data_IF_521449654022
#
_entry.id   IF_521449654022
#
_cell.length_a   1.000
_cell.length_b   1.000
_cell.length_c   1.000
_cell.angle_alpha   90.00
_cell.angle_beta   90.00
_cell.angle_gamma   90.00
#
_symmetry.space_group_name_H-M   'P 1'
#
loop_
_entity.id
_entity.type
_entity.pdbx_description
1 polymer ?
#
# COMPACT_ATOMS: atom_id res chain seq x y z
N UNK A 1 27.62 -1.33 -5.31
CA UNK A 1 26.73 -0.72 -4.44
C UNK A 1 27.46 -1.07 -2.96
N UNK A 2 27.40 0.14 -2.37
CA UNK A 2 27.65 0.42 -0.79
C UNK A 2 26.57 -0.66 -0.51
N UNK A 3 27.07 -0.83 0.95
CA UNK A 3 25.70 -1.71 1.73
C UNK A 3 24.46 -0.51 2.04
N UNK A 4 24.54 0.96 2.23
CA UNK A 4 23.42 1.22 2.48
C UNK A 4 22.74 1.68 1.09
N UNK A 5 23.24 1.85 -0.11
CA UNK A 5 22.22 1.84 -1.58
C UNK A 5 21.95 0.55 -1.50
N UNK A 6 22.43 -0.72 -1.25
CA UNK A 6 21.83 -1.83 -1.01
C UNK A 6 20.34 -1.99 0.22
N UNK A 7 20.41 -1.21 1.50
CA UNK A 7 19.46 -0.98 1.99
C UNK A 7 18.53 -0.27 1.42
N UNK A 8 18.59 1.28 1.07
CA UNK A 8 17.42 1.96 0.69
C UNK A 8 16.89 0.77 -0.58
N UNK A 9 17.53 0.14 -1.31
CA UNK A 9 16.84 -0.52 -2.64
C UNK A 9 16.25 -2.14 -1.51
N UNK A 10 16.29 -2.32 -0.52
CA UNK A 10 15.52 -3.19 0.25
C UNK A 10 14.25 -2.73 1.09
N UNK A 11 14.55 -1.66 1.35
CA UNK A 11 13.32 -1.08 2.35
C UNK A 11 12.48 -0.12 0.67
N UNK A 12 12.78 -0.08 -0.33
CA UNK A 12 11.71 0.14 -1.43
C UNK A 12 11.06 -1.44 -1.55
N UNK A 13 11.54 -2.48 -1.76
CA UNK A 13 11.16 -3.96 -2.02
C UNK A 13 10.52 -3.91 -0.82
N UNK A 14 10.37 -3.84 0.68
CA UNK A 14 9.87 -3.81 2.10
C UNK A 14 8.56 -2.86 1.43
N UNK A 15 8.53 -1.82 1.26
CA UNK A 15 7.52 -1.01 0.94
C UNK A 15 6.59 -1.31 -0.13
N UNK A 16 7.13 -1.78 -1.24
CA UNK A 16 6.44 -2.19 -2.21
C UNK A 16 5.63 -3.49 -2.35
N UNK A 17 6.93 -4.46 -1.07
CA UNK A 17 5.59 -5.93 -0.93
C UNK A 17 4.25 -5.11 0.10
N UNK A 18 4.60 -4.41 0.98
CA UNK A 18 3.25 -4.14 1.69
C UNK A 18 2.57 -3.27 0.83
N UNK A 19 2.46 -2.45 -0.15
CA UNK A 19 1.24 -1.58 -0.95
C UNK A 19 1.04 -2.64 -1.98
N UNK A 20 1.51 -4.08 -2.52
CA UNK A 20 1.11 -4.84 -3.24
C UNK A 20 0.02 -5.26 -2.26
N UNK A 21 0.52 -6.55 -1.43
CA UNK A 21 -0.70 -7.29 -0.06
C UNK A 21 -1.02 -6.56 0.30
N UNK A 22 -1.01 -5.30 1.00
CA UNK A 22 -2.00 -4.71 2.03
C UNK A 22 -2.74 -3.22 1.14
N UNK A 23 -2.26 -3.52 0.07
CA UNK A 23 -3.01 -2.53 -1.19
C UNK A 23 -4.59 -2.94 -1.65
N UNK A 24 -4.61 -4.63 -2.12
CA UNK A 24 -5.84 -5.25 -2.18
C UNK A 24 -6.43 -5.40 -0.88
N UNK A 25 -5.95 -5.60 0.26
CA UNK A 25 -6.51 -5.86 1.97
C UNK A 25 -7.36 -4.77 2.04
N UNK A 26 -7.20 -3.06 1.68
CA UNK A 26 -7.45 -1.85 1.61
C UNK A 26 -8.64 -1.93 0.81
N UNK A 27 -8.19 -1.83 -0.38
CA UNK A 27 -9.32 -2.27 -1.84
C UNK A 27 -10.62 -3.19 -1.34
N UNK A 28 -10.54 -4.16 -0.78
CA UNK A 28 -11.64 -5.02 -0.15
C UNK A 28 -12.14 -4.71 1.08
N UNK A 29 -11.48 -3.88 2.30
CA UNK A 29 -12.42 -3.47 3.24
C UNK A 29 -13.11 -1.89 2.25
N UNK A 30 -12.70 -1.39 1.49
CA UNK A 30 -13.81 -0.36 1.03
C UNK A 30 -14.76 -1.03 0.01
N UNK A 31 -14.44 -2.11 -0.50
CA UNK A 31 -15.59 -2.85 -1.21
C UNK A 31 -16.93 -3.28 -0.49
N UNK A 32 -16.26 -3.28 1.32
CA UNK A 32 -17.91 -3.76 1.85
C UNK A 32 -18.49 -2.36 1.84
N UNK A 33 -18.78 -1.28 1.35
CA UNK A 33 -19.65 -0.70 1.32
C UNK A 33 -19.83 0.01 -0.35
N UNK A 34 -18.83 -0.56 -1.27
CA UNK A 34 -19.29 0.01 -2.56
C UNK A 34 -19.73 -1.20 -3.66
N UNK A 35 -19.87 -2.22 -3.12
CA UNK A 35 -19.82 -3.42 -3.50
C UNK A 35 -20.75 -4.61 -3.30
N UNK A 36 -20.57 -4.68 -1.89
CA UNK A 36 -21.42 -5.86 -1.33
C UNK A 36 -22.92 -5.21 -1.04
N UNK A 37 -24.00 -5.94 -1.33
CA UNK A 37 -25.43 -5.60 -1.28
C UNK A 37 -25.99 -6.06 -0.01
N UNK A 38 -25.65 -6.82 0.77
CA UNK A 38 -26.07 -7.29 2.08
C UNK A 38 -24.90 -7.84 3.27
N UNK A 39 -25.34 -8.87 4.33
CA UNK A 39 -24.06 -9.29 4.99
C UNK A 39 -23.50 -10.13 4.76
N UNK A 40 -24.24 -11.05 4.27
CA UNK A 40 -23.84 -12.08 3.46
C UNK A 40 -22.47 -11.84 2.23
N UNK A 41 -22.70 -11.40 1.60
CA UNK A 41 -21.95 -10.70 0.65
C UNK A 41 -20.61 -10.02 0.93
N UNK A 42 -20.88 -9.00 2.42
CA UNK A 42 -19.69 -8.65 3.41
C UNK A 42 -19.07 -9.59 3.90
N UNK A 43 -19.42 -10.82 4.21
CA UNK A 43 -18.58 -11.79 4.66
C UNK A 43 -17.94 -12.77 3.68
N UNK A 44 -18.25 -12.70 2.27
CA UNK A 44 -17.76 -13.26 1.50
C UNK A 44 -16.39 -12.16 1.25
N UNK A 45 -16.60 -11.21 1.52
CA UNK A 45 -14.74 -9.88 0.80
C UNK A 45 -14.57 -10.26 2.03
N UNK A 46 -14.50 -9.98 3.06
CA UNK A 46 -13.77 -10.40 4.19
C UNK A 46 -13.01 -11.42 4.45
N UNK A 47 -14.01 -12.94 4.26
CA UNK A 47 -13.17 -13.99 4.38
C UNK A 47 -12.36 -14.50 3.39
N UNK A 48 -12.23 -13.25 2.25
CA UNK A 48 -11.48 -13.45 1.07
C UNK A 48 -10.25 -13.08 1.81
N UNK A 49 -9.89 -12.16 2.55
CA UNK A 49 -8.45 -11.67 3.08
C UNK A 49 -8.45 -12.01 4.18
N UNK A 50 -9.28 -12.75 5.22
CA UNK A 50 -9.23 -13.46 6.04
C UNK A 50 -7.99 -14.42 6.73
N UNK A 51 -7.71 -14.91 5.63
CA UNK A 51 -6.19 -15.82 6.21
C UNK A 51 -4.87 -15.29 6.05
N UNK A 52 -4.76 -14.09 5.14
CA UNK A 52 -3.50 -13.66 4.55
C UNK A 52 -3.41 -11.58 5.40
N UNK A 53 -5.01 -11.13 5.54
CA UNK A 53 -4.61 -9.57 6.18
C UNK A 53 -3.08 -9.80 7.23
N UNK A 54 -3.17 -10.28 8.70
CA UNK A 54 -2.61 -10.23 9.32
C UNK A 54 -0.70 -10.43 8.85
N UNK A 55 -0.67 -11.51 8.03
CA UNK A 55 0.32 -11.67 7.38
C UNK A 55 0.94 -10.56 6.41
N UNK A 56 0.23 -10.41 5.90
CA UNK A 56 0.27 -8.67 4.61
C UNK A 56 0.34 -7.40 5.85
N UNK A 57 0.20 -7.14 6.57
CA UNK A 57 0.48 -5.91 7.94
C UNK A 57 1.85 -6.18 8.46
N UNK A 58 2.60 -7.60 8.76
CA UNK A 58 4.11 -7.45 8.87
C UNK A 58 4.88 -6.65 8.24
N UNK A 59 4.89 -6.74 6.71
CA UNK A 59 5.21 -6.06 5.73
C UNK A 59 5.60 -4.24 6.21
N UNK A 60 4.37 -3.95 6.66
CA UNK A 60 4.63 -2.37 7.17
C UNK A 60 5.42 -2.31 8.51
N UNK A 61 5.42 -3.11 9.41
CA UNK A 61 6.13 -3.53 10.76
C UNK A 61 7.88 -3.96 10.14
N UNK A 62 7.64 -4.41 9.06
CA UNK A 62 8.99 -5.16 8.71
C UNK A 62 9.68 -3.84 8.16
N UNK A 63 8.87 -3.36 6.90
CA UNK A 63 9.75 -1.98 6.24
C UNK A 63 9.72 -0.64 7.44
N UNK A 64 8.85 -0.79 8.46
CA UNK A 64 9.40 0.60 9.20
C UNK A 64 10.67 0.31 10.27
N UNK A 65 10.78 -1.10 10.46
CA UNK A 65 11.78 -1.56 11.71
C UNK A 65 12.71 -1.43 10.69
N UNK A 66 12.85 -1.98 9.38
CA UNK A 66 14.13 -1.88 8.63
C UNK A 66 14.41 -0.31 8.53
N UNK A 67 13.41 0.60 8.36
CA UNK A 67 14.04 1.99 7.95
C UNK A 67 14.65 2.40 9.59
N UNK A 68 13.73 2.20 10.44
CA UNK A 68 14.73 2.41 11.81
C UNK A 68 16.33 1.71 11.96
N UNK A 69 16.50 0.45 11.45
CA UNK A 69 17.78 0.02 11.90
C UNK A 69 18.85 0.35 10.78
N UNK A 70 18.28 0.89 9.73
CA UNK A 70 19.05 0.66 9.09
C UNK A 70 19.60 2.21 8.53
N UNK A 71 18.43 2.89 8.71
CA UNK A 71 18.26 4.98 8.29
C UNK A 71 17.82 5.35 9.59
N UNK A 72 18.46 5.84 10.36
CA UNK A 72 17.68 6.31 11.90
C UNK A 72 17.25 7.12 11.78
N UNK A 73 17.78 8.18 11.00
CA UNK A 73 17.58 9.92 11.29
C UNK A 73 16.34 10.00 9.78
N UNK A 74 16.77 8.98 8.65
CA UNK A 74 15.33 9.46 8.17
C UNK A 74 14.06 8.54 8.96
N UNK A 75 14.04 7.51 9.89
CA UNK A 75 13.01 6.99 10.47
C UNK A 75 12.73 8.47 11.64
N UNK A 76 13.26 8.81 12.53
CA UNK A 76 13.13 9.49 13.59
C UNK A 76 12.72 10.72 12.57
N UNK A 77 13.08 11.32 11.38
CA UNK A 77 12.50 12.56 10.72
C UNK A 77 10.55 12.05 10.45
N UNK A 78 10.93 11.17 9.37
CA UNK A 78 9.59 10.42 9.01
C UNK A 78 8.60 10.33 10.27
N UNK A 79 8.92 9.76 11.43
CA UNK A 79 7.77 9.27 12.34
C UNK A 79 7.52 11.03 12.85
N UNK A 80 8.83 11.78 13.24
CA UNK A 80 8.20 12.92 14.12
C UNK A 80 7.71 13.72 13.29
N UNK A 81 8.20 14.18 12.02
CA UNK A 81 7.61 15.21 11.08
C UNK A 81 6.04 14.93 10.67
N UNK A 82 5.52 13.27 10.24
CA UNK A 82 4.56 13.19 9.72
C UNK A 82 3.56 12.69 10.69
N UNK A 83 3.52 12.58 12.77
CA UNK A 83 3.33 12.31 13.35
C UNK A 83 1.96 12.51 13.36
N UNK A 84 1.11 13.29 12.75
CA UNK A 84 -0.40 13.07 13.33
C UNK A 84 -1.09 12.21 11.78
N UNK A 85 -0.52 12.68 10.40
CA UNK A 85 -1.05 11.58 9.56
C UNK A 85 -0.59 10.22 10.32
N UNK A 86 0.47 9.78 10.62
CA UNK A 86 0.88 8.14 10.80
C UNK A 86 0.06 7.53 12.39
N UNK A 87 -0.29 8.84 13.24
CA UNK A 87 -1.25 8.23 14.37
C UNK A 87 -2.44 7.73 13.67
N UNK A 88 -2.94 8.60 13.38
CA UNK A 88 -4.47 8.39 12.33
C UNK A 88 -3.92 6.83 11.71
N UNK A 89 -3.15 6.73 10.45
CA UNK A 89 -3.08 5.12 9.93
C UNK A 89 -2.64 4.20 11.19
N UNK A 90 -1.98 4.71 12.28
CA UNK A 90 -2.00 3.23 13.44
C UNK A 90 -3.40 3.60 13.84
N UNK A 91 -3.79 4.27 14.19
CA UNK A 91 -5.11 3.97 15.07
C UNK A 91 -6.25 3.69 13.75
N UNK A 92 -6.36 3.41 12.66
CA UNK A 92 -6.89 2.74 11.77
C UNK A 92 -6.20 0.94 11.57
N UNK A 93 -5.34 1.10 11.65
CA UNK A 93 -4.95 -0.53 11.57
C UNK A 93 -5.31 -1.31 13.12
N UNK A 94 -5.07 -0.68 14.06
CA UNK A 94 -5.87 -1.41 15.31
C UNK A 94 -7.16 -1.38 14.91
N UNK A 95 -8.20 -0.36 14.57
CA UNK A 95 -9.37 -0.55 14.80
C UNK A 95 -9.47 -1.42 13.58
N UNK A 96 -9.16 -2.00 12.52
CA UNK A 96 -9.45 -2.94 11.70
C UNK A 96 -9.01 -3.90 11.91
N UNK A 97 -7.72 -4.21 12.72
CA UNK A 97 -7.49 -5.60 13.31
C UNK A 97 -8.82 -6.21 14.51
N UNK A 98 -9.24 -5.18 15.09
CA UNK A 98 -9.98 -5.52 16.04
C UNK A 98 -11.64 -6.08 15.44
N UNK A 99 -11.49 -4.95 14.22
CA UNK A 99 -12.95 -5.15 13.51
C UNK A 99 -13.10 -6.17 12.69
N UNK A 100 -12.01 -7.09 11.78
CA UNK A 100 -12.01 -8.36 11.59
C UNK A 100 -12.12 -9.82 12.42
N UNK A 101 -11.91 -9.60 14.15
CA UNK A 101 -12.07 -10.70 14.98
C UNK A 101 -13.43 -10.74 15.66
N UNK A 102 -13.97 -9.09 15.60
CA UNK A 102 -14.89 -8.78 17.07
C UNK A 102 -16.25 -8.88 16.34
N UNK A 103 -16.35 -8.21 14.73
CA UNK A 103 -17.58 -8.45 14.19
C UNK A 103 -17.99 -9.63 14.23
N UNK A 104 -17.85 -10.69 14.28
CA UNK A 104 -18.40 -12.08 14.16
C UNK A 104 -18.60 -12.91 15.80
N UNK A 105 -18.24 -12.06 16.79
CA UNK A 105 -18.28 -12.39 18.55
C UNK A 105 -19.87 -12.12 18.71
N UNK A 106 -20.16 -11.41 17.88
CA UNK A 106 -22.11 -10.63 18.29
C UNK A 106 -22.79 -11.06 17.20
N UNK A 107 -24.20 -11.41 17.69
CA UNK A 107 -24.68 -11.25 16.16
C UNK A 107 -25.88 -10.07 16.20
N UNK A 108 -25.41 -9.62 16.98
CA UNK A 108 -26.80 -8.35 17.02
C UNK A 108 -26.33 -7.68 15.59
N UNK A 109 -27.46 -6.55 15.35
CA UNK A 109 -27.14 -5.71 14.23
C UNK A 109 -26.74 -4.65 14.29
N UNK A 110 -26.95 -4.03 15.36
CA UNK A 110 -25.85 -3.01 15.69
C UNK A 110 -24.52 -3.10 15.89
N UNK A 111 -23.89 -4.47 16.23
CA UNK A 111 -22.71 -4.76 16.50
C UNK A 111 -22.19 -5.06 14.81
N UNK A 112 -22.32 -5.85 14.33
CA UNK A 112 -22.28 -6.04 13.26
C UNK A 112 -21.86 -4.67 12.10
N UNK A 113 -23.21 -3.54 12.32
CA UNK A 113 -23.19 -2.78 11.51
C UNK A 113 -21.63 -2.18 11.18
N UNK A 114 -21.71 -1.49 12.80
CA UNK A 114 -20.67 -0.77 13.41
C UNK A 114 -19.48 -1.11 12.98
N UNK A 115 -18.47 -2.42 13.29
CA UNK A 115 -17.38 -3.26 12.68
C UNK A 115 -17.43 -3.05 11.15
N UNK A 116 -18.39 -3.65 10.29
CA UNK A 116 -18.42 -3.30 8.63
C UNK A 116 -17.79 -2.10 8.40
N UNK A 117 -18.64 -0.88 9.32
CA UNK A 117 -18.55 0.34 8.63
C UNK A 117 -17.19 0.86 9.39
N UNK A 118 -16.83 0.23 10.76
CA UNK A 118 -15.18 0.66 10.92
C UNK A 118 -14.16 -0.16 9.60
N UNK A 119 -14.41 -1.09 9.35
CA UNK A 119 -13.81 -1.78 8.32
C UNK A 119 -13.44 -0.60 7.54
N UNK A 120 -14.78 -0.36 6.62
CA UNK A 120 -14.80 0.66 5.09
C UNK A 120 -13.70 1.54 5.55
N UNK A 121 -13.82 2.70 6.82
CA UNK A 121 -13.20 3.76 6.79
C UNK A 121 -11.75 3.58 7.37
N UNK A 122 -11.24 2.68 8.28
CA UNK A 122 -9.79 2.37 8.56
C UNK A 122 -9.32 1.08 7.42
N UNK A 123 -10.21 1.18 6.11
CA UNK A 123 -8.88 0.72 4.86
C UNK A 123 -9.13 2.01 4.02
N UNK A 124 -10.03 2.56 3.77
CA UNK A 124 -10.14 3.94 3.00
C UNK A 124 -9.22 5.29 3.65
N UNK A 125 -9.19 5.69 4.69
CA UNK A 125 -8.36 6.22 5.29
C UNK A 125 -6.77 6.32 5.17
N UNK A 126 -6.18 5.01 5.51
CA UNK A 126 -4.53 4.64 5.15
C UNK A 126 -4.30 4.36 4.00
N UNK A 127 -5.48 4.25 2.92
CA UNK A 127 -5.32 4.17 1.70
C UNK A 127 -4.48 5.09 1.16
N UNK A 128 -6.03 6.06 1.75
CA UNK A 128 -5.57 7.95 0.87
C UNK A 128 -4.03 8.20 1.64
N UNK A 129 -3.78 8.18 2.77
CA UNK A 129 -2.62 9.04 3.90
C UNK A 129 -1.49 8.53 3.13
N UNK A 130 -0.97 6.93 3.52
CA UNK A 130 0.11 6.58 2.55
C UNK A 130 0.49 7.53 1.31
N UNK A 131 -0.67 7.88 0.48
CA UNK A 131 0.20 8.52 -0.93
C UNK A 131 0.39 9.68 -0.46
N UNK A 132 -0.39 10.59 0.79
CA UNK A 132 -0.59 11.66 0.87
C UNK A 132 0.81 11.53 1.63
N UNK A 133 1.57 10.47 1.87
CA UNK A 133 3.05 10.53 2.93
C UNK A 133 4.20 10.64 1.89
N UNK A 134 3.79 9.40 0.97
CA UNK A 134 5.14 9.37 -0.06
C UNK A 134 4.73 10.42 -1.07
N UNK A 135 3.58 11.17 -1.41
CA UNK A 135 3.65 12.06 -2.65
C UNK A 135 4.84 13.06 -1.90
N UNK A 136 4.49 13.36 -0.51
CA UNK A 136 5.52 14.72 0.43
C UNK A 136 6.69 14.11 0.89
N UNK A 137 7.07 13.11 0.97
CA UNK A 137 8.46 12.56 0.60
C UNK A 137 9.47 12.90 -0.64
N UNK A 138 8.75 12.14 -1.91
CA UNK A 138 9.04 12.82 -2.95
C UNK A 138 9.19 14.34 -3.38
N UNK A 139 7.97 14.77 -2.87
CA UNK A 139 7.93 16.62 -3.21
C UNK A 139 9.16 17.27 -2.38
N UNK A 140 9.30 16.57 -1.62
CA UNK A 140 10.35 17.00 -0.29
C UNK A 140 9.64 17.96 1.00
N UNK A 141 9.96 18.12 1.80
CA UNK A 141 9.37 18.63 3.05
C UNK A 141 10.56 19.87 3.85
N UNK A 142 9.88 20.25 4.47
CA UNK A 142 10.27 21.26 5.08
C UNK A 142 11.71 20.74 6.19
N UNK A 143 12.40 20.36 6.43
CA UNK A 143 13.67 19.95 6.67
C UNK A 143 14.59 20.62 7.53
N UNK A 144 14.63 21.27 8.77
CA UNK A 144 16.39 21.91 8.84
C UNK A 144 17.42 21.07 9.18
N UNK A 145 18.47 22.16 9.81
CA UNK A 145 19.75 21.83 9.56
C UNK A 145 20.21 20.88 10.50
N UNK A 146 18.69 20.04 11.60
CA UNK A 146 19.24 19.38 12.41
C UNK A 146 18.17 17.84 12.00
N UNK A 147 17.98 17.90 11.00
CA UNK A 147 17.21 16.96 9.85
C UNK A 147 15.98 16.38 10.75
N UNK A 148 15.28 18.01 11.41
CA UNK A 148 13.74 18.06 11.98
C UNK A 148 12.84 18.42 11.22
N UNK A 149 11.74 18.21 11.05
CA UNK A 149 10.71 18.40 10.13
C UNK A 149 10.01 19.60 10.89
N UNK A 150 10.21 20.95 10.50
CA UNK A 150 9.87 22.45 11.03
C UNK A 150 8.59 22.80 10.32
N UNK A 151 7.86 21.84 9.30
CA UNK A 151 6.72 22.31 9.02
C UNK A 151 5.64 22.46 9.84
N UNK A 152 4.33 22.41 9.14
CA UNK A 152 2.85 22.21 10.15
C UNK A 152 2.10 21.19 9.50
N UNK A 153 1.19 20.51 9.88
CA UNK A 153 0.02 19.92 9.06
C UNK A 153 -0.22 20.43 8.21
N UNK A 154 -0.60 20.93 7.79
CA UNK A 154 -1.17 21.80 6.10
C UNK A 154 0.15 22.04 5.33
N UNK A 155 0.89 21.83 5.74
CA UNK A 155 1.76 21.68 4.53
C UNK A 155 2.31 20.37 3.80
N UNK A 156 1.61 19.58 4.95
CA UNK A 156 1.89 18.24 4.57
C UNK A 156 0.53 17.69 3.34
N UNK A 157 -0.55 18.57 3.66
CA UNK A 157 -2.13 19.01 2.76
C UNK A 157 -1.90 19.89 1.42
N UNK A 158 -0.79 19.64 1.04
CA UNK A 158 -1.27 20.60 -0.33
C UNK A 158 -0.70 19.55 -1.57
N UNK A 159 -1.63 20.06 -2.51
CA UNK A 159 -1.97 19.44 -3.83
C UNK A 159 -1.38 18.27 -4.39
N UNK A 160 -0.24 18.33 -4.26
CA UNK A 160 0.49 17.32 -5.22
C UNK A 160 0.20 15.79 -3.86
N UNK A 161 0.36 16.00 -2.62
CA UNK A 161 0.24 14.99 -1.49
C UNK A 161 -1.37 14.47 -1.81
N UNK A 162 -2.13 15.46 -1.80
CA UNK A 162 -3.49 14.72 -2.17
C UNK A 162 -3.40 14.58 -3.07
N UNK A 163 -2.98 14.72 -4.70
CA UNK A 163 -3.57 13.69 -5.87
C UNK A 163 -2.92 12.49 -5.22
N UNK A 164 -1.14 12.29 -4.82
CA UNK A 164 -1.14 11.10 -4.46
C UNK A 164 -1.53 10.32 -3.70
N UNK A 165 -2.23 10.87 -2.50
CA UNK A 165 -3.40 10.09 -1.77
C UNK A 165 -4.46 9.33 -2.65
N UNK A 166 -5.24 9.72 -3.53
CA UNK A 166 -5.86 9.57 -4.69
C UNK A 166 -5.97 9.17 -5.34
N UNK A 167 -4.37 8.80 -5.72
CA UNK A 167 -4.08 7.45 -6.55
C UNK A 167 -3.62 6.33 -5.89
N UNK A 168 -3.28 6.19 -4.68
CA UNK A 168 -3.21 5.28 -3.78
C UNK A 168 -4.50 4.83 -3.23
N UNK A 169 -5.52 5.71 -3.29
CA UNK A 169 -6.96 5.41 -2.31
C UNK A 169 -7.25 4.36 -3.96
N UNK A 170 -7.57 5.27 -5.50
CA UNK A 170 -8.27 4.19 -6.31
C UNK A 170 -7.36 3.51 -6.59
N UNK A 171 -6.08 3.56 -6.96
CA UNK A 171 -5.89 2.05 -7.51
C UNK A 171 -5.50 0.96 -6.26
N UNK A 172 -5.34 1.28 -4.72
CA UNK A 172 -5.85 0.04 -4.05
C UNK A 172 -6.98 -0.63 -3.94
N UNK A 173 -8.26 0.04 -4.28
CA UNK A 173 -9.50 0.08 -4.68
C UNK A 173 -9.36 -1.08 -5.98
N UNK A 174 -8.80 -0.94 -7.09
CA UNK A 174 -9.03 -1.29 -8.45
C UNK A 174 -8.26 -2.45 -7.78
N UNK A 175 -6.99 -2.69 -7.46
CA UNK A 175 -6.36 -4.17 -6.80
C UNK A 175 -7.25 -4.41 -6.31
N UNK A 176 -8.25 -4.70 -5.01
CA UNK A 176 -8.97 -5.08 -4.11
C UNK A 176 -10.06 -5.43 -5.03
N UNK A 177 -10.78 -4.77 -6.27
CA UNK A 177 -11.44 -5.01 -7.30
C UNK A 177 -11.60 -6.38 -7.76
N UNK A 178 -10.32 -6.22 -8.44
CA UNK A 178 -9.83 -7.39 -9.47
C UNK A 178 -9.27 -8.75 -8.09
N UNK A 179 -8.59 -8.31 -7.13
CA UNK A 179 -8.69 -9.57 -6.31
C UNK A 179 -9.96 -10.00 -5.76
N UNK A 180 -11.19 -9.36 -5.59
CA UNK A 180 -12.16 -9.50 -5.54
C UNK A 180 -12.74 -10.69 -6.71
N UNK A 181 -12.75 -10.12 -7.68
CA UNK A 181 -13.47 -11.02 -8.62
C UNK A 181 -12.71 -12.23 -8.88
N UNK A 182 -11.24 -12.77 -8.84
CA UNK A 182 -10.19 -13.28 -8.62
C UNK A 182 -10.41 -14.29 -7.66
N UNK A 183 -10.92 -14.17 -6.54
CA UNK A 183 -11.17 -15.11 -5.38
C UNK A 183 -12.60 -15.37 -5.37
N UNK A 184 -13.91 -14.88 -5.83
CA UNK A 184 -14.90 -15.19 -5.79
C UNK A 184 -15.54 -15.87 -7.19
N UNK A 185 -16.92 -16.01 -6.77
CA UNK A 185 -18.10 -16.50 -7.81
C UNK A 185 -19.16 -16.08 -7.63
N UNK A 186 -20.15 -16.26 -8.62
CA UNK A 186 -21.50 -15.68 -8.91
C UNK A 186 -21.46 -14.11 -8.80
N UNK A 187 -22.27 -13.54 -8.60
CA UNK A 187 -22.80 -12.82 -9.13
C UNK A 187 -21.63 -11.21 -8.67
N UNK A 188 -21.51 -11.60 -7.21
CA UNK A 188 -20.53 -10.56 -6.87
C UNK A 188 -19.02 -10.62 -7.80
N UNK A 189 -18.16 -11.92 -8.19
CA UNK A 189 -17.60 -11.83 -9.74
C UNK A 189 -17.87 -10.84 -10.77
N UNK A 190 -19.26 -10.86 -11.19
CA UNK A 190 -19.57 -10.23 -12.56
C UNK A 190 -19.72 -8.58 -11.72
N UNK A 191 -20.08 -8.48 -10.93
CA UNK A 191 -20.02 -7.18 -10.24
C UNK A 191 -18.97 -6.28 -9.77
N UNK A 192 -18.32 -7.01 -9.38
CA UNK A 192 -16.24 -6.57 -8.84
C UNK A 192 -15.69 -6.48 -10.53
N UNK A 193 -15.86 -7.08 -11.14
CA UNK A 193 -15.18 -6.71 -12.77
C UNK A 193 -16.36 -5.49 -13.48
N UNK A 194 -16.84 -5.13 -13.16
CA UNK A 194 -17.79 -3.85 -13.91
C UNK A 194 -17.05 -2.93 -12.75
N UNK A 195 -17.37 -2.90 -11.77
CA UNK A 195 -16.74 -1.81 -11.13
C UNK A 195 -15.03 -1.81 -11.18
N UNK A 196 -14.47 -3.20 -11.39
CA UNK A 196 -13.26 -2.47 -11.60
C UNK A 196 -12.89 -1.92 -13.13
N UNK A 197 -13.68 -1.67 -14.07
CA UNK A 197 -13.51 -1.33 -14.99
C UNK A 197 -13.37 0.24 -14.75
N UNK A 198 -14.26 0.47 -13.67
CA UNK A 198 -15.01 1.82 -13.08
C UNK A 198 -13.75 2.46 -12.80
N UNK A 199 -14.04 2.24 -11.73
CA UNK A 199 -12.53 2.45 -10.59
C UNK A 199 -10.97 2.22 -11.37
N UNK A 200 -10.83 1.64 -12.15
CA UNK A 200 -9.52 1.42 -12.67
C UNK A 200 -9.46 2.56 -14.02
N UNK A 201 -10.34 3.00 -14.88
CA UNK A 201 -10.28 4.30 -15.52
C UNK A 201 -10.06 5.45 -14.53
N UNK A 202 -10.39 5.62 -13.70
CA UNK A 202 -10.56 6.89 -12.55
C UNK A 202 -8.99 6.63 -11.99
N UNK A 203 -8.78 5.65 -11.64
CA UNK A 203 -6.85 5.17 -11.36
C UNK A 203 -6.08 5.45 -12.05
N UNK A 204 -6.41 5.16 -13.89
CA UNK A 204 -5.29 5.73 -15.18
C UNK A 204 -5.68 6.92 -15.42
N UNK A 205 -6.39 8.12 -15.14
CA UNK A 205 -6.76 9.48 -15.35
C UNK A 205 -5.69 10.13 -13.84
N UNK A 206 -5.94 9.66 -12.30
CA UNK A 206 -5.29 10.28 -11.62
C UNK A 206 -3.30 9.82 -11.91
N UNK A 207 -3.50 8.42 -11.82
CA UNK A 207 -2.28 7.83 -12.03
C UNK A 207 -1.29 8.59 -13.41
N UNK A 208 -1.99 8.80 -13.73
CA UNK A 208 -1.10 8.97 -15.31
C UNK A 208 -1.02 11.04 -15.39
N UNK A 209 -2.01 11.52 -14.28
CA UNK A 209 -1.73 13.14 -14.05
C UNK A 209 -0.64 13.09 -12.94
N UNK A 210 -0.44 12.13 -11.69
CA UNK A 210 0.38 12.35 -10.99
C UNK A 210 1.45 11.92 -11.21
N UNK A 211 2.09 11.03 -11.89
CA UNK A 211 3.25 10.40 -12.54
C UNK A 211 4.05 11.68 -13.77
N UNK A 212 2.93 11.54 -14.32
CA UNK A 212 3.22 13.11 -15.21
C UNK A 212 4.21 14.48 -13.91
N UNK A 213 3.30 14.73 -13.36
CA UNK A 213 3.60 15.66 -12.35
C UNK A 213 4.96 15.47 -11.88
N UNK A 214 4.84 14.22 -11.24
CA UNK A 214 5.80 13.89 -10.54
C UNK A 214 7.12 13.90 -11.52
N UNK A 215 7.17 13.15 -12.95
CA UNK A 215 7.99 13.11 -13.81
C UNK A 215 8.63 14.28 -14.75
N UNK A 216 8.01 15.56 -14.10
CA UNK A 216 7.85 16.98 -14.98
C UNK A 216 8.69 17.19 -13.94
N UNK A 217 8.63 17.49 -12.36
CA UNK A 217 9.07 18.21 -11.14
C UNK A 217 10.55 17.50 -11.30
N UNK A 218 10.54 16.15 -10.42
CA UNK A 218 11.73 15.70 -10.44
C UNK A 218 12.27 14.36 -10.75
N UNK A 219 11.48 14.15 -12.08
CA UNK A 219 12.38 12.94 -12.72
C UNK A 219 13.31 12.93 -13.43
N UNK A 220 13.79 11.73 -14.08
CA UNK A 220 15.04 11.42 -15.00
C UNK A 220 14.87 10.20 -15.93
N UNK A 221 15.67 9.65 -16.66
CA UNK A 221 15.56 8.82 -17.49
C UNK A 221 15.10 7.10 -16.66
N UNK A 222 15.63 6.88 -15.66
CA UNK A 222 15.06 5.72 -14.99
C UNK A 222 13.64 5.62 -14.12
N UNK A 223 13.38 7.31 -13.39
CA UNK A 223 12.11 6.80 -13.52
C UNK A 223 10.77 7.28 -14.08
N UNK A 224 11.61 7.50 -15.57
CA UNK A 224 10.80 7.74 -17.16
C UNK A 224 10.52 6.41 -17.15
N UNK A 225 11.46 5.26 -17.04
CA UNK A 225 11.12 4.39 -17.49
C UNK A 225 10.14 3.31 -16.31
N UNK A 226 10.38 3.64 -15.42
CA UNK A 226 9.46 2.57 -14.36
C UNK A 226 8.02 3.65 -14.80
N UNK A 227 7.94 4.86 -14.83
CA UNK A 227 6.56 5.54 -15.39
C UNK A 227 5.95 5.37 -16.44
N UNK A 228 6.31 4.60 -17.78
CA UNK A 228 6.26 3.80 -18.92
C UNK A 228 5.59 2.40 -18.52
N UNK A 229 6.48 1.85 -18.09
CA UNK A 229 6.28 0.39 -16.99
C UNK A 229 4.60 0.34 -16.56
N UNK A 230 4.36 1.58 -15.39
CA UNK A 230 3.69 1.95 -14.69
C UNK A 230 1.74 1.93 -15.60
N UNK A 231 2.09 3.02 -16.25
CA UNK A 231 1.28 2.84 -17.43
C UNK A 231 0.78 1.70 -18.54
N UNK A 232 1.72 1.18 -19.11
CA UNK A 232 1.48 0.31 -19.76
C UNK A 232 1.16 -1.10 -19.04
N UNK A 233 1.48 -1.33 -18.02
CA UNK A 233 0.99 -2.46 -16.64
C UNK A 233 -0.82 -1.94 -16.58
N UNK A 234 -0.81 -0.42 -16.30
CA UNK A 234 -2.26 -0.22 -15.62
C UNK A 234 -3.31 -0.25 -16.51
N UNK A 235 -3.15 0.33 -18.09
CA UNK A 235 -3.46 0.01 -19.47
C UNK A 235 -3.77 -1.98 -19.70
N UNK A 236 -2.84 -2.36 -19.73
CA UNK A 236 -2.67 -3.71 -19.98
C UNK A 236 -3.70 -4.66 -18.74
N UNK A 237 -3.84 -4.20 -17.06
CA UNK A 237 -4.70 -4.45 -16.39
C UNK A 237 -5.98 -4.26 -16.97
N UNK A 238 -6.49 -3.46 -17.20
CA UNK A 238 -7.67 -2.81 -17.63
C UNK A 238 -8.30 -3.42 -19.00
N UNK A 239 -7.18 -3.95 -19.84
CA UNK A 239 -7.71 -4.56 -21.06
C UNK A 239 -7.63 -6.54 -20.60
N UNK A 240 -6.68 -6.73 -19.50
CA UNK A 240 -6.78 -7.82 -18.97
C UNK A 240 -8.67 -8.13 -18.28
N UNK A 241 -8.91 -7.22 -17.59
CA UNK A 241 -10.08 -7.07 -17.27
C UNK A 241 -11.49 -7.50 -17.93
N UNK A 242 -11.22 -6.47 -18.67
CA UNK A 242 -12.22 -6.62 -20.03
C UNK A 242 -12.50 -7.71 -20.43
N UNK A 243 -11.34 -8.63 -20.86
CA UNK A 243 -10.96 -9.45 -21.64
C UNK A 243 -11.32 -10.56 -20.50
N UNK A 244 -11.96 -10.70 -19.38
CA UNK A 244 -11.90 -11.61 -18.50
C UNK A 244 -11.07 -12.39 -17.97
N UNK A 245 -9.80 -11.83 -17.76
CA UNK A 245 -8.80 -12.59 -17.46
C UNK A 245 -7.96 -12.05 -16.09
N UNK A 246 -9.20 -12.34 -15.21
CA UNK A 246 -8.79 -11.76 -13.69
C UNK A 246 -7.40 -12.20 -13.24
N UNK A 247 -7.13 -13.00 -13.93
CA UNK A 247 -5.37 -13.61 -12.67
C UNK A 247 -4.49 -12.42 -13.65
N UNK A 248 -4.59 -12.37 -14.76
CA UNK A 248 -3.62 -11.36 -15.46
C UNK A 248 -3.59 -9.78 -14.85
N UNK A 249 -4.94 -9.69 -15.07
CA UNK A 249 -5.64 -8.40 -14.35
C UNK A 249 -4.47 -8.07 -13.01
N UNK A 250 -4.83 -8.56 -12.44
CA UNK A 250 -4.41 -8.61 -10.40
C UNK A 250 -2.96 -8.92 -10.90
N UNK A 251 -1.85 -9.55 -11.81
CA UNK A 251 -0.81 -9.23 -11.70
C UNK A 251 -0.36 -8.46 -12.56
N UNK A 252 -0.84 -8.01 -13.29
CA UNK A 252 -0.50 -6.27 -14.38
C UNK A 252 -0.44 -4.83 -13.08
N UNK A 253 -2.18 -5.24 -12.23
CA UNK A 253 -2.31 -3.88 -11.63
C UNK A 253 -1.26 -3.70 -10.50
N UNK A 254 -0.79 -5.65 -9.95
CA UNK A 254 0.59 -5.26 -8.86
C UNK A 254 1.57 -4.82 -9.64
N UNK A 255 2.29 -5.06 -10.96
CA UNK A 255 3.42 -4.97 -11.60
C UNK A 255 2.94 -2.81 -11.51
N UNK A 256 1.75 -2.49 -11.68
CA UNK A 256 0.90 -0.82 -11.79
C UNK A 256 1.79 -0.46 -10.34
N UNK A 257 1.32 -0.72 -9.17
CA UNK A 257 1.90 -0.55 -7.63
C UNK A 257 3.57 -0.23 -7.77
N UNK A 258 4.37 -1.88 -8.33
CA UNK A 258 5.66 -2.13 -8.00
C UNK A 258 6.47 -0.50 -8.44
N UNK A 259 5.92 -0.76 -10.13
CA UNK A 259 6.15 0.94 -11.13
C UNK A 259 6.04 1.87 -10.52
N UNK A 260 4.81 2.33 -10.04
CA UNK A 260 4.88 3.41 -9.45
C UNK A 260 5.55 3.51 -7.82
N UNK A 261 5.50 2.67 -6.94
CA UNK A 261 6.87 2.78 -6.08
C UNK A 261 8.15 2.54 -6.64
N UNK A 262 8.82 2.24 -7.45
CA UNK A 262 10.04 2.07 -7.84
C UNK A 262 9.83 3.43 -8.94
N UNK A 263 9.11 4.10 -9.09
CA UNK A 263 9.18 5.43 -9.73
C UNK A 263 9.59 6.27 -8.26
N UNK A 264 8.89 6.27 -7.22
CA UNK A 264 9.11 7.19 -5.88
C UNK A 264 10.84 6.82 -5.55
N UNK A 265 11.68 5.99 -5.40
CA UNK A 265 12.21 5.21 -4.83
C UNK A 265 13.57 5.95 -5.71
N UNK A 266 13.28 5.62 -7.27
CA UNK A 266 13.81 6.28 -7.96
C UNK A 266 14.16 7.72 -8.30
N UNK A 267 13.30 8.53 -8.17
CA UNK A 267 13.05 10.15 -8.41
C UNK A 267 13.72 10.20 -6.49
N UNK A 268 13.90 9.77 -5.65
CA UNK A 268 14.86 10.00 -4.31
C UNK A 268 16.02 9.90 -4.22
N UNK A 269 16.31 8.90 -4.93
CA UNK A 269 17.35 8.64 -4.90
C UNK A 269 19.15 9.87 -5.43
N UNK A 270 19.83 9.62 -4.88
CA UNK A 270 19.82 9.62 -3.44
C UNK A 270 19.66 9.82 -2.33
N UNK A 271 18.57 10.48 -2.44
CA UNK A 271 17.93 11.05 -1.18
C UNK A 271 16.94 9.96 -0.52
N UNK A 272 16.77 10.53 0.71
CA UNK A 272 15.59 9.49 1.17
C UNK A 272 14.68 10.33 1.88
N UNK A 273 14.48 11.93 2.23
CA UNK A 273 14.23 12.85 2.75
C UNK A 273 14.42 14.16 1.98
N UNK A 274 14.18 14.53 0.58
CA UNK A 274 14.49 15.54 0.37
C UNK A 274 14.27 17.10 1.17
N UNK A 275 15.03 18.49 1.53
CA UNK A 275 14.62 19.09 2.48
C UNK A 275 13.79 20.59 1.00
N UNK A 276 13.06 20.84 1.64
CA UNK A 276 12.81 22.19 0.83
C UNK A 276 13.33 23.65 0.72
N UNK A 277 14.06 23.68 2.31
CA UNK A 277 14.48 24.97 3.05
C UNK A 277 15.91 24.79 2.21
N UNK A 278 16.79 23.90 2.25
CA UNK A 278 17.93 23.78 1.75
C UNK A 278 18.34 22.15 1.49
N UNK A 279 18.88 22.53 -0.03
CA UNK A 279 19.75 20.74 -0.29
C UNK A 279 20.23 19.99 0.34
N UNK A 280 21.15 21.21 1.19
CA UNK A 280 22.53 20.43 1.51
C UNK A 280 21.88 20.00 3.15
N UNK A 281 20.73 19.96 3.63
CA UNK A 281 19.59 19.54 4.79
C UNK A 281 18.94 18.21 4.32
N UNK A 282 19.15 17.79 2.98
CA UNK A 282 18.58 16.44 2.58
C UNK A 282 18.94 15.01 3.75
N UNK A 283 18.22 14.29 3.86
CA UNK A 283 18.62 13.36 4.38
C UNK A 283 18.94 12.34 3.10
N UNK A 284 20.09 11.85 3.07
CA UNK A 284 20.53 11.10 2.10
C UNK A 284 21.12 9.26 2.37
N UNK A 285 21.08 8.77 1.74
CA UNK A 285 21.28 7.51 1.74
C UNK A 285 23.01 6.98 2.61
N UNK A 286 23.72 8.55 2.18
CA UNK A 286 24.75 8.47 2.98
C UNK A 286 25.12 8.91 4.29
N UNK A 287 24.58 10.00 4.26
CA UNK A 287 24.22 10.74 5.95
C UNK A 287 23.43 10.29 7.15
N UNK A 288 22.13 9.74 6.52
CA UNK A 288 21.36 9.20 7.98
C UNK A 288 21.70 7.16 7.32
N UNK A 289 22.27 6.54 7.09
CA UNK A 289 22.67 5.24 7.33
C UNK A 289 23.13 5.19 8.43
N UNK A 290 23.35 4.26 9.44
CA UNK A 290 23.95 3.07 10.12
C UNK A 290 25.25 2.99 10.18
N UNK A 291 26.01 2.34 10.77
CA UNK A 291 27.16 1.73 10.91
C UNK A 291 27.29 0.78 9.82
N UNK A 292 28.38 0.84 9.09
CA UNK A 292 29.08 -0.25 8.11
C UNK A 292 28.83 -1.09 8.94
N UNK A 293 29.08 -2.02 10.25
CA UNK A 293 28.88 -3.17 11.22
C UNK A 293 27.75 -3.46 11.44
N UNK A 294 26.17 -2.53 11.64
CA UNK A 294 25.25 -2.97 12.12
C UNK A 294 24.77 -3.25 10.82
N UNK A 295 24.82 -2.81 9.21
CA UNK A 295 23.85 -2.48 7.68
C UNK A 295 25.05 -4.19 7.91
N UNK A 296 26.07 -4.97 7.62
CA UNK A 296 26.47 -5.98 7.47
C UNK A 296 26.05 -6.73 8.15
N UNK A 297 25.59 -6.79 9.53
CA UNK A 297 24.62 -8.27 10.37
C UNK A 297 23.19 -7.69 9.63
N UNK A 298 22.54 -7.12 9.75
CA UNK A 298 21.34 -6.90 9.05
C UNK A 298 21.27 -7.52 7.91
N UNK A 299 22.11 -7.48 7.01
CA UNK A 299 22.29 -8.09 5.43
C UNK A 299 22.15 -9.58 5.65
N UNK A 300 23.04 -10.23 6.33
CA UNK A 300 22.53 -11.71 6.90
C UNK A 300 21.71 -11.97 7.75
N UNK A 301 20.99 -11.30 7.94
CA UNK A 301 19.96 -11.62 9.13
C UNK A 301 18.46 -11.90 7.68
N UNK A 302 18.88 -10.50 6.98
CA UNK A 302 17.74 -10.02 5.70
C UNK A 302 18.12 -11.45 4.58
N UNK A 303 19.24 -11.76 4.44
CA UNK A 303 19.45 -12.82 3.39
C UNK A 303 18.69 -14.08 3.90
N UNK A 304 18.91 -14.47 5.27
CA UNK A 304 18.45 -15.88 5.49
C UNK A 304 17.05 -15.67 6.05
N UNK A 305 16.28 -14.68 6.37
CA UNK A 305 14.91 -14.52 7.05
C UNK A 305 13.88 -14.33 5.73
N UNK A 306 14.37 -13.31 4.40
CA UNK A 306 13.52 -13.13 3.63
C UNK A 306 13.13 -14.42 2.79
N UNK A 307 13.80 -15.11 2.61
CA UNK A 307 13.75 -16.36 1.39
C UNK A 307 12.82 -17.29 2.52
N UNK A 308 12.29 -17.61 3.43
CA UNK A 308 12.10 -18.31 4.25
C UNK A 308 10.60 -17.60 4.10
N UNK A 309 10.41 -16.50 4.84
CA UNK A 309 9.14 -15.60 4.91
C UNK A 309 8.53 -15.29 3.44
N UNK A 310 9.28 -15.52 2.47
CA UNK A 310 8.49 -15.61 0.97
C UNK A 310 7.97 -16.84 0.89
N UNK A 311 8.60 -18.01 1.13
CA UNK A 311 8.60 -19.59 1.15
C UNK A 311 7.09 -19.50 1.89
N UNK A 312 6.61 -19.49 3.16
CA UNK A 312 5.98 -19.46 4.03
C UNK A 312 5.05 -18.76 3.12
N UNK A 313 5.19 -17.86 3.16
CA UNK A 313 3.72 -16.65 2.52
C UNK A 313 3.33 -17.02 1.26
N UNK A 314 4.17 -17.92 0.34
CA UNK A 314 3.72 -18.32 -0.66
C UNK A 314 3.14 -19.85 -1.04
N UNK A 315 3.54 -20.46 0.39
CA UNK A 315 2.84 -21.67 0.48
C UNK A 315 1.20 -20.99 1.47
N UNK A 316 1.23 -20.58 2.29
CA UNK A 316 -0.15 -19.47 2.41
C UNK A 316 -1.01 -18.88 1.62
N UNK A 317 -0.52 -18.36 0.42
CA UNK A 317 -1.43 -18.39 -0.50
C UNK A 317 -2.03 -19.52 -1.67
N UNK A 318 -0.65 -20.12 -1.60
CA UNK A 318 -1.14 -21.50 -2.18
C UNK A 318 -2.28 -22.88 -1.29
N UNK A 319 -2.25 -22.42 0.18
CA UNK A 319 -3.28 -23.62 0.68
C UNK A 319 -4.31 -22.84 0.33
N UNK A 320 -4.65 -21.42 0.91
CA UNK A 320 -6.13 -20.32 0.33
C UNK A 320 -6.49 -20.00 -1.06
N UNK A 321 -5.67 -20.80 -2.24
CA UNK A 321 -5.87 -20.67 -3.30
C UNK A 321 -7.40 -20.28 -3.77
N UNK A 322 -8.43 -21.14 -3.16
CA UNK A 322 -9.75 -21.36 -3.85
C UNK A 322 -10.39 -20.18 -3.91
N UNK A 323 -11.59 -20.09 -4.84
CA UNK A 323 -12.84 -19.22 -4.51
C UNK A 323 -13.56 -19.24 -3.65
N UNK A 324 -14.30 -18.31 -3.04
CA UNK A 324 -15.47 -18.16 -2.41
C UNK A 324 -16.78 -17.94 -2.52
N UNK A 325 -17.85 -18.12 -2.02
CA UNK A 325 -18.91 -17.35 -2.77
C UNK A 325 -19.98 -17.28 -1.72
N UNK A 326 -21.51 -16.43 -1.59
CA UNK A 326 -22.57 -16.79 -0.47
C UNK A 326 -22.83 -18.46 -0.27
N UNK A 327 -22.94 -19.32 -1.50
CA UNK A 327 -23.11 -20.74 -1.40
C UNK A 327 -22.06 -21.78 0.14
N UNK A 328 -20.53 -20.80 -0.01
CA UNK A 328 -19.35 -21.70 1.16
C UNK A 328 -19.64 -20.90 1.93
N UNK A 329 -20.97 -19.67 2.53
CA UNK A 329 -20.76 -19.15 3.67
C UNK A 329 -21.52 -20.16 5.12
N UNK A 330 -21.55 -20.81 5.79
CA UNK A 330 -22.48 -21.50 6.79
C UNK A 330 -23.54 -20.39 7.26
N UNK A 331 -24.54 -20.92 7.41
CA UNK A 331 -25.50 -20.53 7.87
C UNK A 331 -25.69 -19.85 9.43
N UNK A 332 -25.78 -18.59 10.04
CA UNK A 332 -24.96 -18.34 11.37
C UNK A 332 -25.70 -19.42 12.18
N UNK A 333 -25.27 -20.45 13.14
CA UNK A 333 -25.41 -21.05 13.91
C UNK A 333 -25.87 -19.84 15.56
N UNK A 334 -27.34 -19.83 15.68
CA UNK A 334 -27.41 -18.89 16.47
C UNK A 334 -26.48 -19.32 18.17
#
# INVERSE_FOLDING_TARGET
>A
MELHDVWFVLIAVLWTGYFFLEGFDFGVGVLTKLLARDRTEKRVLINTIGPVWDGNEVWLLTAGGATFAAFPDWYATLFSGFYLPLLVILVCLIVRGVAFEYRAKRPEENWQRNWETAIFWTSLIPAFLWGVAFGNIVHGVKIDQHFEYVGTLWDLLNPYALLGGLVTLTLFTFHGTVFTALKTVGEIRERARKLATRVGLVTAGLALLFLLWTQLDKGDGKSLVAMVVAVAALVAALAANRAGREGWSFALSGITIVAVVAMFFLTLFPNVMPSTLNADWSLTVTNASSSPYTLKIMTWLAAIATPLVLLYQGWTYWVFRKRIGTQHIAETAH
#
